data_IF_945778087175
#
_entry.id   IF_945778087175
#
_cell.length_a   1.000
_cell.length_b   1.000
_cell.length_c   1.000
_cell.angle_alpha   90.00
_cell.angle_beta   90.00
_cell.angle_gamma   90.00
#
_symmetry.space_group_name_H-M   'P 1'
#
loop_
_entity.id
_entity.type
_entity.pdbx_description
1 polymer ?
#
# COMPACT_ATOMS: atom_id res chain seq x y z
N UNK A 1 -2.00 -22.90 10.22
CA UNK A 1 -3.22 -21.46 9.87
C UNK A 1 -3.30 -20.86 11.40
N UNK A 2 -2.02 -20.56 12.10
CA UNK A 2 -2.18 -19.91 13.32
C UNK A 2 -2.71 -18.38 13.29
N UNK A 3 -3.23 -17.98 13.33
CA UNK A 3 -3.55 -16.43 13.59
C UNK A 3 -4.65 -15.79 12.50
N UNK A 4 -4.53 -16.33 11.34
CA UNK A 4 -5.41 -15.89 10.53
C UNK A 4 -6.97 -16.21 10.70
N UNK A 5 -7.55 -14.53 10.50
CA UNK A 5 -8.56 -14.23 10.77
C UNK A 5 -9.44 -14.49 9.55
N UNK A 6 -10.59 -14.96 9.66
CA UNK A 6 -11.86 -15.22 8.83
C UNK A 6 -12.62 -14.21 9.59
N UNK A 7 -13.18 -13.14 8.06
CA UNK A 7 -14.01 -12.14 8.50
C UNK A 7 -15.60 -12.92 8.72
N UNK A 8 -16.48 -12.39 9.63
CA UNK A 8 -17.71 -12.37 9.04
C UNK A 8 -18.57 -11.64 7.87
N UNK A 9 -19.60 -12.12 7.50
CA UNK A 9 -19.98 -11.21 6.62
C UNK A 9 -20.46 -10.14 7.02
N UNK A 10 -21.25 -9.66 8.25
CA UNK A 10 -20.73 -8.39 8.69
C UNK A 10 -19.51 -7.53 9.45
N UNK A 11 -18.37 -8.05 9.22
CA UNK A 11 -17.01 -7.57 9.43
C UNK A 11 -16.25 -7.23 7.98
N UNK A 12 -16.92 -8.14 6.57
CA UNK A 12 -16.66 -7.79 5.54
C UNK A 12 -17.43 -6.49 5.22
N UNK A 13 -18.76 -6.66 5.09
CA UNK A 13 -19.30 -5.27 5.34
C UNK A 13 -18.62 -4.08 5.77
N UNK A 14 -18.47 -3.81 6.73
CA UNK A 14 -17.81 -3.12 7.77
C UNK A 14 -16.34 -2.83 6.79
N UNK A 15 -15.37 -3.75 6.35
CA UNK A 15 -14.19 -3.42 5.73
C UNK A 15 -14.07 -3.16 4.40
N UNK A 16 -15.28 -3.57 3.59
CA UNK A 16 -15.90 -2.65 2.92
C UNK A 16 -16.02 -1.27 2.79
N UNK A 17 -16.56 -0.82 3.52
CA UNK A 17 -16.98 0.68 4.16
C UNK A 17 -15.80 1.26 3.93
N UNK A 18 -14.99 0.56 4.85
CA UNK A 18 -13.76 1.36 4.90
C UNK A 18 -12.74 1.10 4.19
N UNK A 19 -12.76 0.38 3.17
CA UNK A 19 -11.89 0.24 1.83
C UNK A 19 -12.50 1.48 0.89
N UNK A 20 -13.39 1.39 1.19
CA UNK A 20 -14.01 2.62 0.12
C UNK A 20 -13.72 3.99 0.23
N UNK A 21 -13.74 4.07 1.50
CA UNK A 21 -13.40 5.54 2.41
C UNK A 21 -11.53 5.49 2.21
N UNK A 22 -11.30 4.86 2.45
CA UNK A 22 -9.71 5.13 2.07
C UNK A 22 -9.33 4.97 0.80
N UNK A 23 -10.16 4.92 0.14
CA UNK A 23 -9.82 4.84 -1.41
C UNK A 23 -10.30 6.44 -1.77
N UNK A 24 -11.73 6.75 -1.60
CA UNK A 24 -11.71 8.45 -1.43
C UNK A 24 -11.22 8.86 -1.10
N UNK A 25 -10.26 9.13 0.33
CA UNK A 25 -9.39 9.73 1.11
C UNK A 25 -8.41 9.91 -0.15
N UNK A 26 -8.08 8.87 -0.93
CA UNK A 26 -6.70 9.07 -1.95
C UNK A 26 -7.16 9.95 -3.22
N UNK A 27 -8.51 9.49 -3.63
CA UNK A 27 -9.07 10.44 -4.77
C UNK A 27 -8.86 12.00 -4.15
N UNK A 28 -9.16 11.88 -3.08
CA UNK A 28 -9.59 13.81 -2.69
C UNK A 28 -7.71 13.63 -2.34
N UNK A 29 -6.82 13.07 -2.18
CA UNK A 29 -5.75 13.95 -1.93
C UNK A 29 -4.86 14.17 -3.27
N UNK A 30 -5.37 13.17 -3.83
CA UNK A 30 -4.15 13.02 -5.17
C UNK A 30 -4.26 14.66 -5.92
N UNK A 31 -6.00 15.42 -5.60
CA UNK A 31 -5.98 16.47 -5.94
C UNK A 31 -5.04 17.95 -5.90
N UNK A 32 -4.32 17.47 -4.43
CA UNK A 32 -2.83 18.43 -4.68
C UNK A 32 -2.18 18.18 -4.48
N UNK A 33 -1.99 17.42 -5.31
CA UNK A 33 -0.17 16.62 -5.48
C UNK A 33 -0.01 17.29 -6.39
N UNK A 34 0.71 18.31 -6.47
CA UNK A 34 2.12 19.25 -7.58
C UNK A 34 3.22 20.10 -7.02
N UNK A 35 3.65 20.65 -8.22
CA UNK A 35 5.07 20.96 -7.44
C UNK A 35 4.77 22.22 -6.44
N UNK A 36 5.50 22.02 -5.50
CA UNK A 36 5.54 23.39 -4.66
C UNK A 36 4.65 22.95 -3.44
N UNK A 37 3.90 21.85 -3.43
CA UNK A 37 3.48 21.50 -2.26
C UNK A 37 4.25 20.59 -1.20
N UNK A 38 4.29 20.65 -0.23
CA UNK A 38 4.98 19.82 0.89
C UNK A 38 4.01 18.57 1.79
N UNK A 39 5.08 18.02 1.79
CA UNK A 39 4.47 16.30 2.51
C UNK A 39 3.39 16.56 3.71
N UNK A 40 4.33 17.89 4.24
CA UNK A 40 3.27 17.95 5.59
C UNK A 40 2.01 18.78 5.53
N UNK A 41 1.94 19.47 3.83
CA UNK A 41 0.20 19.90 3.92
C UNK A 41 -0.21 18.59 3.49
N UNK A 42 -0.10 17.88 2.78
CA UNK A 42 -0.13 16.24 2.62
C UNK A 42 -0.85 15.84 3.44
N UNK A 43 0.11 15.58 4.46
CA UNK A 43 -0.17 15.06 5.98
C UNK A 43 -1.56 15.61 6.38
N UNK A 44 -1.76 17.32 6.30
CA UNK A 44 -2.70 17.76 7.49
C UNK A 44 -4.25 17.64 6.00
N UNK A 45 -3.87 17.40 5.46
CA UNK A 45 -4.87 17.80 4.50
C UNK A 45 -5.41 15.83 4.73
N UNK A 46 -5.15 14.73 4.57
CA UNK A 46 -5.13 13.33 5.61
C UNK A 46 -5.61 13.63 6.69
N UNK A 47 -5.17 14.43 7.60
CA UNK A 47 -5.91 14.07 9.19
C UNK A 47 -7.53 14.79 8.88
N UNK A 48 -7.26 16.53 8.41
CA UNK A 48 -8.68 16.71 8.30
C UNK A 48 -9.38 16.12 7.25
N UNK A 49 -9.23 15.05 6.78
CA UNK A 49 -10.45 14.11 5.75
C UNK A 49 -10.83 13.21 6.59
N UNK A 50 -9.95 12.99 7.21
CA UNK A 50 -10.23 11.12 7.72
C UNK A 50 -11.24 11.65 8.81
N UNK A 51 -10.42 12.86 9.72
CA UNK A 51 -11.24 12.78 11.20
C UNK A 51 -12.19 13.87 10.70
N UNK A 52 -12.27 15.41 10.15
CA UNK A 52 -13.77 16.09 10.17
C UNK A 52 -14.10 15.79 8.97
N UNK A 53 -14.49 15.10 7.99
CA UNK A 53 -15.08 14.12 6.69
C UNK A 53 -15.42 13.00 7.11
N UNK A 54 -14.37 11.96 6.96
CA UNK A 54 -15.25 11.08 7.17
C UNK A 54 -15.53 9.80 8.86
N UNK A 55 -15.17 10.97 9.66
CA UNK A 55 -15.08 10.86 11.42
C UNK A 55 -14.80 9.48 11.61
N UNK A 56 -13.36 8.97 11.18
CA UNK A 56 -12.49 8.02 11.73
C UNK A 56 -11.01 8.25 11.87
N UNK A 57 -9.83 7.90 11.95
CA UNK A 57 -8.90 8.25 13.21
C UNK A 57 -8.06 7.93 11.75
N UNK A 58 -6.74 8.78 11.32
CA UNK A 58 -5.47 7.84 11.02
C UNK A 58 -4.34 7.26 11.45
N UNK A 59 -4.80 6.09 11.52
CA UNK A 59 -4.17 4.48 12.27
C UNK A 59 -3.01 4.55 12.25
N UNK A 60 -2.08 5.21 11.46
CA UNK A 60 -0.55 5.40 11.08
C UNK A 60 -0.01 6.24 12.75
N UNK A 61 -0.44 7.64 12.84
CA UNK A 61 -0.56 8.35 14.22
C UNK A 61 -0.18 7.78 15.37
N UNK A 62 0.68 7.83 15.87
CA UNK A 62 1.15 7.12 17.18
C UNK A 62 1.74 5.61 17.31
N UNK A 63 1.09 5.13 15.82
CA UNK A 63 1.56 3.85 16.29
C UNK A 63 2.84 3.64 15.60
N UNK A 64 3.33 1.72 16.60
CA UNK A 64 4.50 1.42 16.35
C UNK A 64 5.44 1.93 17.48
N UNK A 65 7.18 1.75 17.49
CA UNK A 65 7.71 1.99 18.89
C UNK A 65 9.20 2.65 17.06
N UNK A 66 9.63 3.74 17.54
CA UNK A 66 9.22 5.06 18.25
C UNK A 66 7.38 5.02 17.51
N UNK A 67 7.11 5.93 18.20
CA UNK A 67 5.51 6.38 17.84
C UNK A 67 5.64 6.85 16.17
N UNK A 68 5.08 6.84 15.72
CA UNK A 68 4.93 6.95 13.98
C UNK A 68 4.52 9.00 14.31
N UNK A 69 5.17 10.00 13.65
CA UNK A 69 4.39 11.11 14.00
C UNK A 69 3.52 11.63 13.44
N UNK A 70 2.91 11.33 12.20
CA UNK A 70 2.14 11.56 11.63
C UNK A 70 0.93 10.86 10.98
N UNK A 71 -0.01 11.63 9.98
CA UNK A 71 -1.36 10.71 9.87
C UNK A 71 -1.38 10.22 8.43
N UNK A 72 -0.25 10.13 7.46
CA UNK A 72 0.16 8.98 6.25
C UNK A 72 1.74 8.94 6.07
N UNK A 73 2.04 8.06 5.78
CA UNK A 73 3.38 7.95 4.93
C UNK A 73 3.13 8.70 3.35
N UNK A 74 4.62 9.14 3.41
CA UNK A 74 4.60 9.87 2.40
C UNK A 74 5.78 9.61 1.41
N UNK A 75 6.48 8.64 1.00
CA UNK A 75 7.72 8.09 0.21
C UNK A 75 7.85 8.81 -1.34
N UNK A 76 8.64 9.33 -1.37
CA UNK A 76 9.15 10.40 -2.33
C UNK A 76 10.42 9.74 -3.12
N UNK A 77 10.22 9.66 -4.36
CA UNK A 77 11.43 9.25 -5.15
C UNK A 77 12.34 7.69 -4.64
N UNK A 78 13.45 7.73 -3.92
CA UNK A 78 14.00 6.72 -3.53
C UNK A 78 13.41 6.13 -1.91
N UNK A 79 12.71 6.51 -2.03
CA UNK A 79 12.22 6.33 -0.56
C UNK A 79 11.27 5.03 -0.91
N UNK A 80 11.34 3.92 -0.24
CA UNK A 80 10.69 2.77 -0.55
C UNK A 80 8.97 3.08 -0.20
N UNK A 81 8.83 3.18 1.89
CA UNK A 81 8.20 3.14 2.80
C UNK A 81 8.34 3.89 3.65
N UNK A 82 7.29 3.85 4.69
CA UNK A 82 6.97 4.55 5.76
C UNK A 82 7.76 6.13 5.64
N UNK A 83 7.74 6.99 4.10
CA UNK A 83 8.56 8.41 4.76
C UNK A 83 7.62 8.65 5.72
N UNK A 84 8.91 9.98 6.52
CA UNK A 84 7.73 10.75 7.30
C UNK A 84 7.62 12.13 6.31
N UNK A 85 6.60 12.44 6.29
CA UNK A 85 6.11 13.82 6.18
C UNK A 85 6.92 14.92 6.59
N UNK A 86 7.07 16.21 5.60
CA UNK A 86 8.63 16.70 6.18
C UNK A 86 8.05 18.10 5.28
N UNK A 87 8.83 19.61 5.44
CA UNK A 87 8.19 20.40 4.90
C UNK A 87 9.26 21.51 3.70
N UNK A 88 9.56 19.98 3.22
CA UNK A 88 10.34 19.89 1.55
C UNK A 88 9.10 20.05 0.66
N UNK A 89 9.51 20.74 0.18
CA UNK A 89 8.08 21.35 -1.58
C UNK A 89 8.73 20.08 -2.57
N UNK A 90 7.36 19.53 -2.82
CA UNK A 90 7.47 18.52 -3.88
C UNK A 90 7.82 19.44 -5.37
N UNK A 91 8.85 18.13 -6.21
CA UNK A 91 9.46 18.73 -7.52
C UNK A 91 8.52 18.61 -8.45
N UNK A 92 8.60 19.58 -9.78
CA UNK A 92 8.52 18.60 -10.95
C UNK A 92 9.20 17.64 -11.18
N UNK A 93 8.78 16.79 -12.24
CA UNK A 93 9.48 14.57 -11.97
C UNK A 93 9.79 14.09 -10.74
N UNK A 94 9.34 14.26 -9.25
CA UNK A 94 8.85 13.73 -8.48
C UNK A 94 7.92 12.58 -8.62
N UNK A 95 8.23 11.24 -8.30
CA UNK A 95 7.36 10.64 -8.05
C UNK A 95 6.89 9.98 -6.41
N UNK A 96 5.84 10.02 -6.20
CA UNK A 96 5.22 9.86 -4.74
C UNK A 96 4.71 9.01 -4.61
N UNK A 97 4.63 8.03 -3.19
CA UNK A 97 4.03 6.98 -2.97
C UNK A 97 2.85 7.84 -1.69
N UNK A 98 1.53 7.52 -1.89
CA UNK A 98 0.96 7.74 -0.55
C UNK A 98 -0.47 7.21 0.13
N UNK A 99 0.16 7.28 1.66
CA UNK A 99 -0.26 5.50 2.14
C UNK A 99 -0.74 5.57 3.20
N UNK A 100 -2.25 5.67 3.09
CA UNK A 100 -3.21 5.90 4.33
C UNK A 100 -3.82 4.65 4.94
N UNK A 101 -3.94 4.79 5.73
CA UNK A 101 -5.05 3.97 6.81
C UNK A 101 -6.00 4.65 7.43
N UNK A 102 -7.36 4.32 7.73
CA UNK A 102 -8.48 4.67 8.55
C UNK A 102 -8.53 3.82 9.11
N UNK A 103 -8.66 4.33 10.33
CA UNK A 103 -9.52 3.07 11.74
C UNK A 103 -10.31 4.34 12.17
N UNK A 104 -11.66 3.63 12.38
CA UNK A 104 -13.51 3.62 12.84
C UNK A 104 -14.04 2.23 12.68
N UNK A 105 -14.88 2.79 13.79
CA UNK A 105 -15.72 1.17 14.32
C UNK A 105 -14.99 0.57 14.73
N UNK A 106 -13.26 0.09 15.20
CA UNK A 106 -12.85 -0.69 15.45
C UNK A 106 -11.89 -1.72 14.50
N UNK A 107 -12.30 -0.86 13.22
CA UNK A 107 -12.02 -1.78 12.38
C UNK A 107 -11.13 -0.98 11.48
N UNK A 108 -9.80 -1.33 10.30
CA UNK A 108 -9.12 -0.53 9.98
C UNK A 108 -9.52 -0.68 8.58
N UNK A 109 -9.44 0.31 7.58
CA UNK A 109 -8.96 0.44 5.87
C UNK A 109 -7.57 0.96 5.15
N UNK A 110 -7.00 0.35 4.57
CA UNK A 110 -5.88 0.47 4.10
C UNK A 110 -5.36 0.35 2.58
N UNK A 111 -4.59 1.15 2.29
CA UNK A 111 -4.42 1.68 0.85
C UNK A 111 -3.28 2.58 0.29
N UNK A 112 -2.33 2.37 -0.61
CA UNK A 112 -1.51 3.27 -0.92
C UNK A 112 -1.56 3.27 -2.60
N UNK A 113 -1.40 4.58 -3.26
CA UNK A 113 -1.12 5.03 -4.47
C UNK A 113 -0.09 5.89 -4.93
N UNK A 114 0.67 5.60 -6.00
CA UNK A 114 1.66 6.37 -6.55
C UNK A 114 0.84 7.72 -7.30
N UNK A 115 1.75 8.72 -7.13
CA UNK A 115 1.04 10.22 -7.90
C UNK A 115 2.58 10.47 -8.47
N UNK A 116 2.60 11.67 -9.44
CA UNK A 116 3.32 12.04 -10.64
C UNK A 116 3.15 13.27 -9.99
N UNK A 117 4.56 14.25 -9.74
CA UNK A 117 4.36 15.57 -9.61
C UNK A 117 4.74 16.07 -10.90
N UNK A 118 3.88 16.80 -11.51
CA UNK A 118 4.03 17.35 -12.63
C UNK A 118 4.42 16.24 -13.92
N UNK A 119 5.18 16.55 -14.52
CA UNK A 119 5.77 15.61 -16.09
C UNK A 119 6.79 15.27 -15.57
N UNK A 120 6.64 13.78 -15.48
CA UNK A 120 7.67 12.73 -14.77
C UNK A 120 8.78 11.74 -15.95
N UNK A 121 9.92 11.93 -16.02
CA UNK A 121 10.86 11.13 -16.72
C UNK A 121 10.00 9.48 -16.96
N UNK A 122 10.38 9.24 -18.21
CA UNK A 122 9.91 8.04 -18.89
C UNK A 122 10.19 6.78 -18.33
N UNK A 123 11.21 6.65 -17.61
CA UNK A 123 11.81 5.71 -16.62
C UNK A 123 11.16 5.58 -15.21
N UNK A 124 10.58 6.58 -14.54
CA UNK A 124 9.81 6.92 -13.42
C UNK A 124 8.48 6.20 -13.68
N UNK A 125 7.77 6.61 -14.66
CA UNK A 125 6.54 6.67 -15.19
C UNK A 125 6.48 5.07 -15.53
N UNK A 126 7.32 4.10 -16.07
CA UNK A 126 7.56 3.10 -16.67
C UNK A 126 7.53 2.19 -15.08
N UNK A 127 8.70 2.52 -14.11
CA UNK A 127 8.30 2.00 -12.61
C UNK A 127 7.39 1.93 -12.35
N UNK A 128 6.51 3.11 -11.67
CA UNK A 128 4.97 3.22 -11.48
C UNK A 128 4.01 2.22 -12.09
N UNK A 129 4.17 2.34 -13.49
CA UNK A 129 3.05 1.19 -14.18
C UNK A 129 3.53 -0.42 -14.21
N UNK A 130 4.78 -0.53 -14.03
CA UNK A 130 5.35 -2.13 -13.91
C UNK A 130 5.04 -2.70 -12.33
N UNK A 131 5.27 -1.46 -11.66
CA UNK A 131 5.07 -1.70 -9.92
C UNK A 131 3.05 -2.10 -9.63
N UNK A 132 2.37 -1.09 -9.87
CA UNK A 132 1.02 -1.35 -10.46
C UNK A 132 0.72 -2.67 -11.20
N UNK A 133 1.37 -3.17 -12.21
CA UNK A 133 1.22 -4.36 -12.62
C UNK A 133 1.72 -5.58 -12.51
N UNK A 134 2.48 -5.43 -11.40
CA UNK A 134 3.05 -6.59 -9.94
C UNK A 134 1.85 -6.88 -8.78
N UNK A 135 1.27 -5.53 -8.53
CA UNK A 135 0.38 -5.68 -7.45
C UNK A 135 -0.47 -6.39 -8.28
N UNK A 136 -1.01 -5.92 -9.18
CA UNK A 136 -2.53 -6.44 -9.99
C UNK A 136 -1.93 -7.92 -10.36
N UNK A 137 -0.96 -8.48 -10.89
CA UNK A 137 -0.70 -9.88 -11.10
C UNK A 137 -0.88 -10.73 -9.22
N UNK A 138 -0.41 -10.18 -8.21
CA UNK A 138 -0.58 -10.71 -6.93
C UNK A 138 -2.11 -10.91 -7.03
N UNK A 139 -2.87 -9.63 -7.14
CA UNK A 139 -4.15 -10.06 -6.93
C UNK A 139 -5.17 -10.59 -8.06
N UNK A 140 -4.98 -10.72 -9.09
CA UNK A 140 -5.46 -12.26 -9.87
C UNK A 140 -4.79 -13.58 -9.61
N UNK A 141 -3.84 -13.77 -8.70
CA UNK A 141 -3.77 -14.87 -8.35
C UNK A 141 -4.10 -15.15 -7.07
N UNK A 142 -5.25 -14.74 -6.43
CA UNK A 142 -6.22 -14.80 -5.28
C UNK A 142 -7.52 -15.58 -5.49
N UNK A 143 -7.45 -16.52 -5.06
CA UNK A 143 -8.85 -17.35 -5.20
C UNK A 143 -9.14 -18.46 -4.06
N UNK A 144 -9.93 -18.89 -3.48
CA UNK A 144 -10.20 -20.20 -2.98
C UNK A 144 -8.76 -21.31 -2.96
N UNK A 145 -8.10 -21.72 -2.43
CA UNK A 145 -7.51 -23.21 -2.55
C UNK A 145 -5.89 -22.45 -2.69
N UNK A 146 -5.89 -21.37 -3.76
CA UNK A 146 -4.51 -20.82 -4.06
C UNK A 146 -3.44 -20.33 -2.85
N UNK A 147 -2.29 -20.39 -2.78
CA UNK A 147 -1.82 -20.11 -1.87
C UNK A 147 -1.05 -18.12 -1.80
N UNK A 148 -0.16 -18.39 -0.90
CA UNK A 148 0.37 -17.01 -0.81
C UNK A 148 1.40 -16.65 -1.19
N UNK A 149 2.07 -17.86 -1.83
CA UNK A 149 3.17 -17.83 -2.31
C UNK A 149 2.80 -17.87 -3.91
N UNK A 150 1.88 -17.82 -4.49
CA UNK A 150 1.29 -17.80 -5.44
C UNK A 150 1.12 -16.20 -5.90
N UNK A 151 0.69 -15.97 -5.20
CA UNK A 151 0.75 -14.37 -4.91
C UNK A 151 1.83 -13.29 -4.79
N UNK A 152 2.56 -13.84 -4.03
CA UNK A 152 3.76 -13.61 -4.00
C UNK A 152 5.18 -13.77 -5.53
N UNK A 153 4.76 -15.11 -5.92
CA UNK A 153 5.01 -15.37 -7.06
C UNK A 153 4.60 -14.62 -8.44
N UNK A 154 3.43 -14.30 -8.53
CA UNK A 154 3.28 -13.48 -9.36
C UNK A 154 3.57 -11.65 -9.48
N UNK A 155 3.49 -11.41 -8.39
CA UNK A 155 4.33 -10.23 -8.16
C UNK A 155 5.77 -10.09 -8.58
N UNK A 156 6.53 -11.14 -8.27
CA UNK A 156 7.76 -11.28 -8.27
C UNK A 156 8.14 -11.31 -9.94
N UNK A 157 7.71 -11.77 -10.33
CA UNK A 157 7.81 -12.68 -12.14
C UNK A 157 7.15 -11.07 -12.97
N UNK A 158 6.63 -10.64 -12.60
CA UNK A 158 5.94 -9.22 -13.85
C UNK A 158 7.57 -8.07 -13.19
N UNK A 159 7.72 -7.62 -12.03
CA UNK A 159 8.66 -6.74 -11.40
C UNK A 159 10.21 -6.82 -12.27
N UNK A 160 10.63 -8.60 -11.60
CA UNK A 160 11.72 -8.96 -12.39
C UNK A 160 11.72 -8.96 -14.23
N UNK A 161 10.88 -9.15 -14.44
CA UNK A 161 10.77 -9.61 -15.99
C UNK A 161 11.05 -8.29 -17.19
N UNK A 162 10.71 -7.29 -15.79
CA UNK A 162 10.29 -6.07 -16.09
C UNK A 162 12.11 -5.48 -15.56
N UNK A 163 13.24 -6.19 -15.31
CA UNK A 163 14.31 -5.65 -14.90
C UNK A 163 14.50 -4.89 -13.31
N UNK A 164 13.48 -5.19 -12.68
CA UNK A 164 12.95 -4.37 -11.32
C UNK A 164 13.67 -5.58 -10.32
N UNK A 165 13.74 -5.05 -9.21
CA UNK A 165 13.61 -5.42 -7.81
C UNK A 165 12.83 -5.42 -7.10
N UNK A 166 12.21 -6.85 -6.31
CA UNK A 166 11.46 -6.49 -5.53
C UNK A 166 11.77 -6.50 -3.63
N UNK A 167 11.28 -5.65 -3.12
CA UNK A 167 11.67 -5.46 -1.65
C UNK A 167 11.16 -6.94 -1.34
N UNK A 168 12.05 -7.43 -0.37
CA UNK A 168 11.87 -8.46 0.50
C UNK A 168 11.69 -8.10 1.71
N UNK A 169 12.48 -7.30 2.69
CA UNK A 169 12.16 -6.77 3.73
C UNK A 169 10.64 -6.58 4.47
N UNK A 170 10.16 -6.08 3.82
CA UNK A 170 8.66 -5.86 4.38
C UNK A 170 7.23 -6.62 3.29
N UNK A 171 6.64 -6.51 3.96
CA UNK A 171 5.30 -7.28 3.21
C UNK A 171 3.98 -6.80 3.72
N UNK A 172 3.21 -7.02 2.66
CA UNK A 172 1.36 -6.84 3.23
C UNK A 172 1.08 -8.30 4.08
N UNK A 173 -0.23 -7.72 4.67
CA UNK A 173 -0.49 -8.25 5.93
C UNK A 173 -2.01 -8.05 5.61
N UNK A 174 -2.55 -9.43 6.71
CA UNK A 174 -3.94 -9.26 6.77
C UNK A 174 -4.10 -7.80 7.85
N UNK A 175 -5.59 -7.56 7.55
CA UNK A 175 -6.10 -6.75 8.06
C UNK A 175 -7.38 -6.76 8.89
N UNK A 176 -7.50 -6.11 9.98
CA UNK A 176 -9.38 -6.12 10.23
C UNK A 176 -9.53 -5.00 11.71
N UNK A 177 -9.88 -5.72 12.55
CA UNK A 177 -9.68 -4.98 13.72
C UNK A 177 -8.15 -4.50 14.50
N UNK A 178 -7.43 -5.46 14.00
CA UNK A 178 -5.83 -5.12 13.98
C UNK A 178 -5.38 -4.86 12.81
N UNK A 179 -4.48 -2.77 13.01
CA UNK A 179 -4.08 -2.65 11.48
C UNK A 179 -3.06 -3.39 10.92
N UNK A 180 -2.25 -4.19 11.69
CA UNK A 180 -1.22 -5.50 10.78
C UNK A 180 -1.77 -6.74 11.79
N UNK A 181 -2.56 -7.65 10.81
CA UNK A 181 -2.70 -9.13 11.00
C UNK A 181 -1.82 -9.93 10.49
N UNK A 182 -1.78 -11.33 11.01
CA UNK A 182 -1.54 -12.43 9.93
C UNK A 182 -2.60 -12.69 8.47
N UNK A 183 -1.98 -12.83 8.05
CA UNK A 183 -0.72 -13.41 7.37
C UNK A 183 -0.20 -12.28 7.06
N UNK A 184 1.27 -12.65 6.83
CA UNK A 184 2.25 -12.04 6.06
C UNK A 184 2.31 -12.49 4.86
N UNK A 185 1.95 -10.85 3.86
CA UNK A 185 1.94 -11.48 2.33
C UNK A 185 3.29 -11.21 1.48
N UNK A 186 4.21 -11.83 1.10
CA UNK A 186 5.27 -11.57 0.50
C UNK A 186 4.80 -11.33 -0.93
N UNK A 187 5.33 -10.59 -1.59
CA UNK A 187 5.74 -10.02 -3.04
C UNK A 187 6.44 -10.80 -3.40
N UNK A 188 7.24 -11.95 -3.35
CA UNK A 188 8.03 -13.13 -3.82
C UNK A 188 8.06 -14.26 -3.14
N UNK A 189 8.33 -15.69 -4.08
CA UNK A 189 7.94 -16.78 -3.65
C UNK A 189 8.06 -17.57 -4.54
N UNK A 190 7.24 -18.50 -3.93
CA UNK A 190 7.51 -20.03 -4.74
C UNK A 190 6.00 -20.29 -4.88
N UNK A 191 5.01 -20.62 -5.95
CA UNK A 191 4.07 -21.17 -6.39
C UNK A 191 3.78 -22.61 -5.51
N UNK A 192 2.24 -22.60 -5.30
CA UNK A 192 1.81 -23.87 -4.14
C UNK A 192 2.25 -23.52 -2.58
N UNK A 193 3.08 -22.72 -2.56
CA UNK A 193 3.87 -22.18 -0.99
C UNK A 193 3.25 -21.43 0.43
N UNK A 194 2.99 -21.67 0.92
CA UNK A 194 2.86 -20.96 2.29
C UNK A 194 1.16 -21.05 2.60
N UNK A 195 0.57 -20.33 3.33
CA UNK A 195 -1.06 -20.60 3.64
C UNK A 195 -1.71 -20.57 2.30
N UNK A 196 -2.53 -21.82 2.92
CA UNK A 196 -4.23 -21.65 1.23
C UNK A 196 -4.36 -20.89 1.95
N UNK A 197 -5.50 -19.82 1.06
CA UNK A 197 -6.60 -19.13 0.37
C UNK A 197 -7.63 -19.69 0.81
N UNK A 198 -8.63 -18.72 1.55
CA UNK A 198 -10.23 -19.18 2.07
C UNK A 198 -11.16 -17.84 2.18
N UNK A 199 -12.23 -18.51 1.79
CA UNK A 199 -13.00 -17.45 1.64
C UNK A 199 -13.17 -16.89 2.70
N UNK A 200 -13.10 -15.36 2.95
CA UNK A 200 -13.27 -14.53 4.07
C UNK A 200 -12.15 -13.82 4.78
N UNK A 201 -10.89 -14.37 4.03
CA UNK A 201 -9.67 -13.55 4.34
C UNK A 201 -9.75 -12.32 3.66
N UNK A 202 -9.38 -11.05 4.57
CA UNK A 202 -8.59 -9.40 4.13
C UNK A 202 -6.93 -10.04 4.40
N UNK A 203 -6.69 -9.16 3.50
CA UNK A 203 -5.21 -8.95 3.52
C UNK A 203 -4.86 -7.69 2.59
N UNK A 204 -3.81 -7.25 2.60
CA UNK A 204 -3.24 -6.26 1.66
C UNK A 204 -2.24 -6.91 0.29
N UNK A 205 -2.00 -6.15 -0.65
CA UNK A 205 -1.13 -6.54 -1.70
C UNK A 205 -0.83 -5.30 -2.17
N UNK A 206 0.82 -4.94 -1.59
CA UNK A 206 1.33 -3.82 -1.83
C UNK A 206 2.92 -4.05 -2.16
N UNK A 207 3.01 -4.71 -3.04
CA UNK A 207 4.83 -4.90 -3.94
C UNK A 207 5.26 -3.32 -3.33
N UNK A 208 6.85 -3.53 -2.62
CA UNK A 208 7.62 -2.43 -2.93
C UNK A 208 8.69 -2.93 -4.69
N UNK A 209 8.68 -2.12 -5.37
CA UNK A 209 9.62 -2.27 -6.56
C UNK A 209 10.37 -1.09 -6.41
N UNK A 210 11.61 -2.14 -6.74
CA UNK A 210 13.33 -0.43 -6.89
C UNK A 210 13.80 -0.88 -8.19
N UNK A 211 14.04 0.65 -8.60
CA UNK A 211 14.29 0.26 -10.30
C UNK A 211 15.78 -0.39 -10.29
N UNK A 212 16.48 -0.03 -9.10
CA UNK A 212 18.10 -0.96 -8.97
C UNK A 212 18.17 -1.86 -8.13
N UNK A 213 18.62 -2.09 -6.98
CA UNK A 213 18.69 -3.58 -6.01
C UNK A 213 17.66 -3.22 -5.58
N UNK A 214 17.56 -4.34 -4.75
CA UNK A 214 16.27 -4.42 -3.53
C UNK A 214 17.14 -4.01 -2.09
N UNK A 215 18.35 -4.47 -2.41
CA UNK A 215 18.81 -3.56 -0.36
C UNK A 215 18.69 -2.44 -0.42
N UNK A 216 18.17 -2.47 0.89
CA UNK A 216 17.32 -0.50 1.27
C UNK A 216 18.32 -0.47 3.09
N UNK A 217 17.66 0.87 3.06
CA UNK A 217 18.28 1.22 4.38
C UNK A 217 17.31 2.00 5.36
N UNK A 218 17.38 1.61 6.04
CA UNK A 218 16.19 2.59 7.37
C UNK A 218 16.84 3.60 8.43
N UNK A 219 16.67 5.11 7.63
CA UNK A 219 17.10 6.06 8.24
C UNK A 219 17.15 6.91 9.71
N UNK A 220 17.72 7.20 10.06
CA UNK A 220 17.64 7.49 12.03
C UNK A 220 16.51 7.72 12.99
N UNK A 221 15.80 8.20 11.79
CA UNK A 221 13.91 8.30 12.29
C UNK A 221 13.17 7.15 12.64
N UNK A 222 13.93 5.74 12.59
CA UNK A 222 13.27 4.81 13.05
C UNK A 222 12.47 4.17 11.97
N UNK A 223 12.14 5.08 10.64
CA UNK A 223 10.84 4.83 9.78
C UNK A 223 11.05 4.82 8.51
N UNK A 224 11.78 6.08 8.31
CA UNK A 224 12.07 5.88 6.62
C UNK A 224 12.89 5.43 5.83
N UNK A 225 12.26 4.18 4.81
CA UNK A 225 13.04 3.37 4.54
C UNK A 225 13.70 3.81 3.06
N UNK A 226 14.45 3.87 2.74
CA UNK A 226 15.27 4.10 1.54
C UNK A 226 15.87 3.14 0.53
N UNK A 227 15.97 2.83 -0.39
CA UNK A 227 16.81 2.02 -1.61
C UNK A 227 18.31 2.77 -1.26
N UNK A 228 19.13 1.49 -0.85
CA UNK A 228 20.65 1.19 -0.50
C UNK A 228 21.37 2.16 -1.83
N UNK A 229 20.78 2.29 -3.27
CA UNK A 229 21.83 2.89 -4.10
C UNK A 229 21.25 4.14 -4.48
N UNK A 230 20.02 4.83 -3.95
CA UNK A 230 19.24 5.77 -4.70
C UNK A 230 18.59 5.73 -5.67
N UNK A 231 18.46 4.61 -6.32
CA UNK A 231 17.40 4.60 -7.23
C UNK A 231 15.91 4.86 -7.08
N UNK A 232 15.30 4.69 -7.89
CA UNK A 232 13.64 4.93 -7.60
C UNK A 232 12.88 4.11 -6.99
N UNK A 233 11.97 3.83 -6.07
CA UNK A 233 11.43 3.02 -5.71
C UNK A 233 9.69 3.47 -5.65
N UNK A 234 8.65 2.29 -6.36
CA UNK A 234 7.64 2.42 -6.17
C UNK A 234 6.78 1.69 -5.44
N UNK A 235 5.27 1.96 -4.65
CA UNK A 235 4.55 0.65 -4.14
C UNK A 235 3.18 1.53 -4.78
N UNK A 236 2.45 -0.07 -5.06
CA UNK A 236 1.14 0.72 -5.07
C UNK A 236 0.43 -0.83 -3.72
N UNK A 237 -0.50 -0.41 -3.50
CA UNK A 237 -1.22 -1.29 -2.32
C UNK A 237 -2.96 -1.13 -2.70
N UNK A 238 -3.68 -2.76 -2.44
CA UNK A 238 -4.95 -2.90 -2.25
C UNK A 238 -5.20 -4.00 -1.23
N UNK A 239 -6.69 -3.42 -0.50
CA UNK A 239 -7.17 -4.44 0.11
C UNK A 239 -7.82 -5.29 -0.56
N UNK A 240 -7.82 -6.44 -0.19
CA UNK A 240 -7.86 -8.09 -1.11
C UNK A 240 -9.12 -8.43 -0.09
N UNK A 241 -10.01 -8.82 -0.50
CA UNK A 241 -11.00 -9.89 0.04
C UNK A 241 -11.00 -11.66 -0.85
N UNK A 242 -10.81 -12.32 -0.09
CA UNK A 242 -10.79 -13.57 -0.87
C UNK A 242 -11.88 -13.92 -0.99
N UNK A 243 -13.14 -13.87 -1.96
CA UNK A 243 -14.19 -14.49 -2.04
C UNK A 243 -14.54 -15.84 -2.18
N UNK A 244 -15.90 -16.37 -2.50
CA UNK A 244 -16.50 -17.84 -2.76
C UNK A 244 -15.88 -18.33 -3.76
N UNK A 245 -15.75 -17.35 -5.14
CA UNK A 245 -14.94 -17.84 -6.45
C UNK A 245 -14.04 -17.21 -6.49
N UNK A 246 -12.96 -15.99 -6.14
CA UNK A 246 -12.13 -15.66 -6.50
C UNK A 246 -11.56 -14.43 -5.44
N UNK A 247 -11.27 -13.27 -5.76
CA UNK A 247 -11.38 -12.03 -5.31
C UNK A 247 -11.98 -10.97 -5.49
N UNK A 248 -12.18 -10.07 -4.08
CA UNK A 248 -12.43 -8.41 -4.29
C UNK A 248 -11.58 -7.55 -3.65
N UNK A 249 -11.55 -6.33 -4.80
CA UNK A 249 -10.78 -5.42 -4.14
C UNK A 249 -11.82 -4.39 -3.43
N UNK A 250 -11.33 -4.24 -2.26
CA UNK A 250 -11.90 -3.58 -1.52
C UNK A 250 -11.69 -2.03 -1.26
N UNK A 251 -10.67 -1.33 -1.77
CA UNK A 251 -10.01 -0.26 -2.37
C UNK A 251 -10.18 0.76 -3.91
N UNK A 252 -10.89 -0.16 -4.51
CA UNK A 252 -11.26 0.78 -5.96
C UNK A 252 -11.57 1.67 -5.67
N UNK A 253 -10.92 2.96 -6.73
CA UNK A 253 -10.94 4.74 -6.64
C UNK A 253 -12.78 4.26 -7.05
N UNK A 254 -13.72 5.34 -6.41
CA UNK A 254 -14.95 5.62 -6.47
C UNK A 254 -14.65 6.73 -7.21
N UNK A 255 -13.93 7.80 -7.67
CA UNK A 255 -13.83 8.36 -8.69
C UNK A 255 -14.43 8.20 -9.97
N UNK A 256 -12.73 6.63 -10.01
CA UNK A 256 -12.84 6.29 -11.71
C UNK A 256 -13.29 4.74 -11.78
N UNK A 257 -13.48 3.75 -10.59
CA UNK A 257 -14.35 2.76 -10.96
C UNK A 257 -12.81 1.94 -11.01
N UNK A 258 -11.64 2.47 -11.24
CA UNK A 258 -10.27 1.58 -11.31
C UNK A 258 -9.71 1.15 -9.96
N UNK A 259 -9.16 0.13 -10.02
CA UNK A 259 -7.82 -0.57 -8.81
C UNK A 259 -6.89 0.34 -8.93
#
# INVERSE_FOLDING_TARGET
MNGIIIKTPEEIEKMRELGRLVAEALDYIGQFVKPGVTTNEIDKLVYDYHVNVQGGYPAPLHYGNPPYPKSCCTSVNHVICHGIPDDKPLKEGDIINIDLTIKKDGFHGDSSRMFTVGKVSPIAQRLIDVTHASMMAGIEAVKPGATLGDVGYACQQVAENAGYSVVQEFCGHGIGRGFHEAPQVLHYGKKGQGPVLKPGMIFTVEPMINQGKRHLRILNDGWTVVTKDRSLSAQWEHEVLVTETGYEILTVSPATGKP
#
